data_IF_654633421160
#
_entry.id   IF_654633421160
#
_cell.length_a   1.000
_cell.length_b   1.000
_cell.length_c   1.000
_cell.angle_alpha   90.00
_cell.angle_beta   90.00
_cell.angle_gamma   90.00
#
_symmetry.space_group_name_H-M   'P 1'
#
loop_
_entity.id
_entity.type
_entity.pdbx_description
1 polymer ?
#
# COMPACT_ATOMS: atom_id res chain seq x y z
N UNK A 1 7.03 -0.10 -48.40
CA UNK A 1 6.64 -0.44 -47.19
C UNK A 1 7.20 -0.21 -46.46
N UNK A 2 7.18 0.90 -45.78
CA UNK A 2 7.47 1.14 -44.22
C UNK A 2 7.44 0.43 -42.99
N UNK A 3 8.78 -0.36 -42.65
CA UNK A 3 8.33 -1.21 -41.46
C UNK A 3 7.69 -0.24 -40.48
N UNK A 4 6.62 -0.64 -40.09
CA UNK A 4 6.38 -0.14 -38.67
C UNK A 4 7.11 -0.48 -37.64
N UNK A 5 8.26 0.37 -37.10
CA UNK A 5 8.81 0.15 -35.79
C UNK A 5 7.21 -0.36 -34.90
N UNK A 6 7.37 -1.26 -34.48
CA UNK A 6 6.57 -1.46 -32.95
C UNK A 6 7.35 -1.11 -32.44
N UNK A 7 7.24 0.12 -31.71
CA UNK A 7 7.67 0.91 -30.81
C UNK A 7 7.52 0.17 -29.65
N UNK A 8 8.69 0.08 -29.06
CA UNK A 8 8.61 -1.11 -27.59
C UNK A 8 7.43 0.03 -26.83
N UNK A 9 6.16 -0.45 -26.69
CA UNK A 9 5.23 0.37 -25.56
C UNK A 9 5.89 0.64 -24.35
N UNK A 10 6.18 1.96 -24.00
CA UNK A 10 6.71 2.14 -22.81
C UNK A 10 5.84 1.26 -21.45
N UNK A 11 6.11 0.52 -20.60
CA UNK A 11 5.71 -0.16 -19.89
C UNK A 11 4.71 0.17 -19.03
N UNK A 12 4.83 1.89 -19.23
CA UNK A 12 3.49 2.95 -18.97
C UNK A 12 2.63 2.89 -18.48
N UNK A 13 1.91 1.95 -20.15
CA UNK A 13 0.48 1.84 -21.09
C UNK A 13 0.25 0.74 -19.86
N UNK A 14 0.73 -0.39 -18.84
CA UNK A 14 0.23 -1.04 -17.96
C UNK A 14 0.33 -0.74 -16.91
N UNK A 15 -0.18 0.75 -16.44
CA UNK A 15 -0.75 1.34 -15.12
C UNK A 15 -1.84 0.27 -14.62
N UNK A 16 -2.00 -0.58 -13.72
CA UNK A 16 -2.69 -1.45 -13.04
C UNK A 16 -4.11 -0.17 -13.00
N UNK A 17 -4.65 -0.72 -12.65
CA UNK A 17 -6.56 -0.10 -12.87
C UNK A 17 -6.46 1.04 -11.90
N UNK A 18 -7.37 1.79 -11.64
CA UNK A 18 -7.68 2.57 -10.56
C UNK A 18 -7.37 2.09 -9.26
N UNK A 19 -8.13 1.11 -9.30
CA UNK A 19 -8.42 -0.04 -8.28
C UNK A 19 -7.26 -0.63 -7.97
N UNK A 20 -6.31 -0.77 -8.08
CA UNK A 20 -5.13 -1.40 -7.85
C UNK A 20 -3.92 -0.55 -7.95
N UNK A 21 -3.91 0.42 -7.80
CA UNK A 21 -3.24 1.61 -7.34
C UNK A 21 -4.00 2.20 -6.08
N UNK A 22 -5.11 1.76 -5.78
CA UNK A 22 -6.19 1.99 -4.57
C UNK A 22 -5.86 1.10 -4.03
N UNK A 23 -6.22 -0.19 -4.04
CA UNK A 23 -5.50 -1.22 -3.11
C UNK A 23 -4.27 -0.85 -2.72
N UNK A 24 -3.10 -1.11 -3.77
CA UNK A 24 -1.73 -0.64 -2.87
C UNK A 24 -1.69 0.27 -1.97
N UNK A 25 -1.97 1.84 -2.13
CA UNK A 25 -2.38 3.02 -0.94
C UNK A 25 -2.97 2.16 0.05
N UNK A 26 -4.19 1.70 0.04
CA UNK A 26 -4.82 1.30 0.99
C UNK A 26 -3.69 0.24 2.27
N UNK A 27 -2.94 -0.67 1.17
CA UNK A 27 -1.88 -1.58 2.15
C UNK A 27 -0.98 -0.62 2.86
N UNK A 28 -0.43 0.03 2.26
CA UNK A 28 0.71 1.22 2.54
C UNK A 28 -0.01 1.92 3.77
N UNK A 29 -1.09 2.65 3.93
CA UNK A 29 -1.72 3.39 4.96
C UNK A 29 -1.92 2.41 5.95
N UNK A 30 -2.94 1.22 5.97
CA UNK A 30 -2.94 0.42 6.84
C UNK A 30 -1.72 -0.38 7.37
N UNK A 31 -0.50 -0.37 7.21
CA UNK A 31 0.74 -0.35 7.55
C UNK A 31 1.34 0.87 8.56
N UNK A 32 0.97 1.81 8.09
CA UNK A 32 1.55 2.79 8.74
C UNK A 32 0.71 3.35 10.01
N UNK A 33 -0.91 3.31 9.95
CA UNK A 33 -1.74 3.09 10.72
C UNK A 33 -1.64 1.92 11.93
N UNK A 34 -1.36 0.41 11.67
CA UNK A 34 -0.84 -0.39 12.46
C UNK A 34 0.35 -0.09 12.99
N UNK A 35 1.42 0.77 12.76
CA UNK A 35 3.05 0.19 13.42
C UNK A 35 2.30 1.75 14.06
N UNK A 36 1.82 3.01 13.66
CA UNK A 36 1.30 4.08 14.46
C UNK A 36 0.70 3.29 16.16
N UNK A 37 -0.51 2.49 15.55
CA UNK A 37 -1.36 1.96 17.28
C UNK A 37 -0.19 1.07 17.59
N UNK A 38 0.41 0.23 17.58
CA UNK A 38 1.59 -0.28 17.92
C UNK A 38 2.59 0.38 18.68
N UNK A 39 3.05 1.58 18.19
CA UNK A 39 4.17 2.60 18.89
C UNK A 39 3.27 3.14 20.04
N UNK A 40 1.83 4.22 19.93
CA UNK A 40 1.40 3.71 20.66
C UNK A 40 0.85 3.51 21.89
N UNK A 41 0.13 2.18 21.46
CA UNK A 41 -0.36 1.05 22.83
C UNK A 41 0.94 0.87 23.88
N UNK A 42 2.40 0.84 23.50
CA UNK A 42 3.51 0.75 24.37
C UNK A 42 3.46 2.10 25.18
N UNK A 43 3.42 3.08 24.74
CA UNK A 43 3.31 4.38 25.93
C UNK A 43 1.33 4.80 26.39
N UNK A 44 0.37 4.12 26.10
CA UNK A 44 -0.62 4.01 26.13
C UNK A 44 -1.05 4.20 27.69
N UNK A 45 -1.74 5.53 28.38
CA UNK A 45 -2.62 5.75 29.16
C UNK A 45 -3.51 4.35 29.87
N UNK A 46 -3.69 4.28 30.66
CA UNK A 46 -5.41 2.96 31.32
C UNK A 46 -6.14 3.12 30.19
N UNK A 47 -6.46 4.29 30.27
CA UNK A 47 -7.76 4.65 29.25
C UNK A 47 -7.61 4.72 27.61
N UNK A 48 -6.82 4.57 27.46
CA UNK A 48 -6.36 4.38 26.02
C UNK A 48 -5.81 2.64 25.40
N UNK A 49 -5.48 1.98 26.05
CA UNK A 49 -5.36 0.82 25.97
C UNK A 49 -6.21 -0.08 25.51
N UNK A 50 -7.71 0.08 25.86
CA UNK A 50 -8.07 -0.77 24.96
C UNK A 50 -8.64 -0.38 23.13
N UNK A 51 -8.43 1.02 23.45
CA UNK A 51 -8.66 2.01 22.13
C UNK A 51 -7.55 1.44 20.99
N UNK A 52 -6.26 1.50 21.67
CA UNK A 52 -5.23 0.46 21.02
C UNK A 52 -5.26 -0.45 20.56
N UNK A 53 -5.60 -1.86 21.28
CA UNK A 53 -5.83 -2.87 20.82
C UNK A 53 -6.99 -3.15 20.32
N UNK A 54 -7.88 -2.15 20.02
CA UNK A 54 -9.08 -2.66 19.04
C UNK A 54 -8.63 -1.84 17.67
N UNK A 55 -7.81 -0.52 17.72
CA UNK A 55 -6.88 -0.37 16.57
C UNK A 55 -5.77 -1.49 15.94
N UNK A 56 -4.83 -1.83 16.95
CA UNK A 56 -4.01 -3.23 16.23
C UNK A 56 -5.10 -4.27 15.49
N UNK A 57 -5.96 -4.81 16.44
CA UNK A 57 -6.72 -5.80 15.79
C UNK A 57 -7.12 -5.40 14.60
N UNK A 58 -8.18 -4.48 14.66
CA UNK A 58 -9.06 -3.77 12.93
C UNK A 58 -7.47 -3.61 12.22
N UNK A 59 -6.80 -3.07 12.29
CA UNK A 59 -5.83 -2.57 10.91
C UNK A 59 -5.07 -4.08 10.98
N UNK A 60 -4.67 -4.89 11.76
CA UNK A 60 -4.24 -6.81 11.09
C UNK A 60 -5.03 -7.16 10.60
N UNK A 61 -6.52 -6.85 11.11
CA UNK A 61 -7.49 -7.61 10.21
C UNK A 61 -7.62 -7.40 8.55
N UNK A 62 -7.44 -6.20 8.34
CA UNK A 62 -7.62 -5.25 7.41
C UNK A 62 -6.40 -5.64 6.09
N UNK A 63 -5.36 -5.26 7.21
CA UNK A 63 -3.93 -5.78 6.14
C UNK A 63 -3.96 -7.21 5.24
N UNK A 64 -4.36 -8.19 6.46
CA UNK A 64 -5.08 -9.83 5.67
C UNK A 64 -5.42 -9.37 5.16
N UNK A 65 -6.46 -9.06 5.22
CA UNK A 65 -7.66 -8.72 3.78
C UNK A 65 -7.42 -8.18 2.49
N UNK A 66 -6.56 -7.09 2.62
CA UNK A 66 -5.91 -6.34 1.81
C UNK A 66 -4.70 -7.29 0.91
N UNK A 67 -3.74 -7.68 1.65
CA UNK A 67 -2.55 -8.53 1.18
C UNK A 67 -3.20 -10.02 0.58
N UNK A 68 -4.80 -10.38 0.71
CA UNK A 68 -5.20 -11.78 0.47
C UNK A 68 -6.02 -11.15 -0.93
N UNK A 69 -6.24 -9.85 -1.46
CA UNK A 69 -7.04 -9.21 -2.65
C UNK A 69 -5.48 -8.82 -3.29
N UNK A 70 -5.03 -8.38 -3.21
CA UNK A 70 -3.41 -8.07 -3.51
C UNK A 70 -2.98 -9.73 -4.93
N UNK A 71 -3.08 -10.45 -3.72
CA UNK A 71 -2.46 -12.01 -4.06
C UNK A 71 -3.60 -12.74 -5.05
N UNK A 72 -4.94 -11.64 -5.20
CA UNK A 72 -6.07 -12.74 -6.12
C UNK A 72 -5.61 -11.84 -7.39
N UNK A 73 -5.14 -10.83 -7.49
CA UNK A 73 -5.19 -9.89 -8.65
C UNK A 73 -3.80 -9.99 -9.13
N UNK A 74 -2.92 -11.06 -8.63
CA UNK A 74 -1.66 -11.51 -9.03
C UNK A 74 -0.55 -10.27 -8.51
N UNK A 75 -0.72 -8.98 -7.83
CA UNK A 75 0.23 -8.03 -7.88
C UNK A 75 0.98 -8.79 -6.64
N UNK A 76 2.01 -9.12 -7.15
CA UNK A 76 3.81 -9.65 -6.28
C UNK A 76 3.81 -8.33 -5.48
N UNK A 77 4.61 -8.84 -4.19
CA UNK A 77 5.16 -8.06 -3.27
C UNK A 77 6.46 -6.70 -3.56
N UNK A 78 6.81 -7.17 -4.95
CA UNK A 78 7.76 -6.89 -5.85
C UNK A 78 7.26 -5.12 -6.30
N UNK A 79 5.96 -5.54 -6.48
CA UNK A 79 4.83 -4.41 -7.08
C UNK A 79 4.78 -3.34 -6.10
N UNK A 80 4.34 -3.93 -5.05
CA UNK A 80 4.45 -2.95 -3.42
C UNK A 80 5.28 -2.28 -3.02
N UNK A 81 6.37 -2.66 -2.99
CA UNK A 81 7.85 -2.32 -2.80
C UNK A 81 7.91 -1.33 -3.71
N UNK A 82 7.70 -0.95 -5.17
CA UNK A 82 7.86 0.15 -5.65
C UNK A 82 6.91 0.95 -6.01
N UNK A 83 6.00 0.45 -5.90
CA UNK A 83 5.04 1.63 -5.32
C UNK A 83 4.84 2.11 -4.27
N UNK A 84 5.37 1.55 -3.00
CA UNK A 84 5.61 2.38 -1.84
C UNK A 84 6.84 3.50 -2.03
N UNK A 85 8.09 2.90 -2.87
CA UNK A 85 8.78 3.63 -3.03
C UNK A 85 8.65 4.95 -3.89
N UNK A 86 7.67 4.71 -4.53
CA UNK A 86 7.33 6.34 -5.70
C UNK A 86 6.10 6.84 -4.86
N UNK A 87 5.43 6.03 -4.12
CA UNK A 87 4.60 7.52 -3.34
C UNK A 87 5.59 7.94 -2.61
N UNK A 88 6.84 7.48 -1.73
CA UNK A 88 7.61 8.58 -0.93
C UNK A 88 8.10 9.18 -1.81
N UNK A 89 8.58 9.54 -3.10
CA UNK A 89 9.14 10.10 -3.90
C UNK A 89 8.52 11.51 -4.15
N UNK A 90 7.02 10.80 -4.75
CA UNK A 90 5.84 11.92 -4.60
C UNK A 90 5.37 12.39 -3.77
N UNK A 91 5.50 12.51 -2.77
CA UNK A 91 5.39 13.40 -1.20
C UNK A 91 6.64 14.12 -1.11
N UNK A 92 8.02 13.48 -1.29
CA UNK A 92 8.76 15.14 -1.18
C UNK A 92 9.35 15.41 -2.54
N UNK A 93 8.87 15.58 -3.61
CA UNK A 93 8.77 16.14 -4.69
C UNK A 93 7.72 17.43 -4.62
N UNK A 94 7.20 17.70 -3.78
CA UNK A 94 5.50 18.30 -3.84
C UNK A 94 5.84 19.65 -2.69
N UNK A 95 6.91 19.35 -1.86
CA UNK A 95 7.41 20.37 -0.74
C UNK A 95 8.47 21.07 -1.54
#
# INVERSE_FOLDING_TARGET
>A
MQEFYKKEMPMIEKIATDEESELIRNIIKTRKDLEFANNNYEFADSDLIDYYIYEIKANQAKLNYLIKMAKIKGLSVHFIKELEYRLSTDEENAI
#
